data_IF_297450844240
#
_entry.id   IF_297450844240
#
_cell.length_a   1.000
_cell.length_b   1.000
_cell.length_c   1.000
_cell.angle_alpha   90.00
_cell.angle_beta   90.00
_cell.angle_gamma   90.00
#
_symmetry.space_group_name_H-M   'P 1'
#
loop_
_entity.id
_entity.type
_entity.pdbx_description
1 polymer ?
#
# COMPACT_ATOMS: atom_id res chain seq x y z
N UNK A 1 -21.26 5.70 19.71
CA UNK A 1 -19.85 4.94 19.67
C UNK A 1 -20.08 3.37 19.85
N UNK A 2 -20.11 2.10 19.48
CA UNK A 2 -20.14 1.07 19.98
C UNK A 2 -18.63 0.60 20.74
N UNK A 3 -18.43 -0.05 21.93
CA UNK A 3 -17.34 -0.45 23.03
C UNK A 3 -17.51 -1.25 22.92
N UNK A 4 -16.52 -2.23 22.33
CA UNK A 4 -16.22 -3.25 22.89
C UNK A 4 -15.16 -3.29 23.88
N UNK A 5 -15.43 -3.61 25.51
CA UNK A 5 -14.79 -4.13 26.52
C UNK A 5 -14.45 -5.43 26.95
N UNK A 6 -13.17 -5.99 26.60
CA UNK A 6 -12.65 -7.23 27.51
C UNK A 6 -11.56 -6.92 28.33
N UNK A 7 -12.94 -7.71 29.54
CA UNK A 7 -12.13 -7.15 31.16
C UNK A 7 -12.04 -8.65 32.04
N UNK A 8 -10.82 -9.23 32.04
CA UNK A 8 -10.92 -10.55 32.33
C UNK A 8 -9.75 -10.44 33.23
N UNK A 9 -9.71 -10.82 34.50
CA UNK A 9 -8.84 -10.81 35.62
C UNK A 9 -8.17 -12.40 35.35
N UNK A 10 -6.95 -12.13 35.01
CA UNK A 10 -5.67 -13.12 34.73
C UNK A 10 -4.43 -12.54 33.41
N UNK A 11 -3.89 -13.83 32.88
CA UNK A 11 -2.12 -12.96 32.31
C UNK A 11 -3.20 -13.15 30.88
N UNK A 12 -4.13 -13.83 30.37
CA UNK A 12 -4.79 -13.54 28.81
C UNK A 12 -6.16 -12.75 28.43
N UNK A 13 -6.17 -11.82 27.92
CA UNK A 13 -6.73 -10.17 27.37
C UNK A 13 -7.48 -11.00 26.18
N UNK A 14 -9.48 -11.25 26.03
CA UNK A 14 -9.38 -11.85 25.08
C UNK A 14 -9.27 -10.50 23.80
N UNK A 15 -9.34 -11.59 22.37
CA UNK A 15 -9.28 -10.79 22.05
C UNK A 15 -10.44 -10.65 20.57
N UNK A 16 -10.49 -9.74 19.90
CA UNK A 16 -11.67 -9.48 18.70
C UNK A 16 -11.05 -10.59 17.64
N UNK A 17 -11.45 -12.07 17.07
CA UNK A 17 -11.20 -12.98 15.78
C UNK A 17 -11.90 -11.96 15.39
N UNK A 18 -11.87 -11.33 13.65
CA UNK A 18 -12.24 -11.38 12.46
C UNK A 18 -12.34 -12.32 11.32
N UNK A 19 -13.14 -13.81 11.88
CA UNK A 19 -13.02 -14.82 11.16
C UNK A 19 -14.06 -14.59 9.49
N UNK A 20 -13.29 -14.48 8.56
CA UNK A 20 -13.85 -15.07 7.06
C UNK A 20 -13.50 -16.24 6.33
N UNK A 21 -14.99 -16.82 6.46
CA UNK A 21 -14.52 -18.04 6.00
C UNK A 21 -14.64 -18.85 4.61
N UNK A 22 -15.14 -17.64 3.74
CA UNK A 22 -15.56 -17.67 2.07
C UNK A 22 -14.34 -18.45 1.53
N UNK A 23 -14.36 -19.38 0.51
CA UNK A 23 -13.94 -19.67 -1.02
C UNK A 23 -13.36 -18.61 -1.88
N UNK A 24 -13.96 -17.48 -1.70
CA UNK A 24 -13.69 -16.60 -3.11
C UNK A 24 -13.12 -15.75 -2.06
N UNK A 25 -13.41 -14.05 -2.88
CA UNK A 25 -12.20 -12.95 -2.19
C UNK A 25 -12.26 -13.11 -0.53
N UNK A 26 -11.76 -12.75 0.34
CA UNK A 26 -11.98 -12.57 1.67
C UNK A 26 -10.94 -11.25 1.67
N UNK A 27 -12.16 -10.55 2.72
CA UNK A 27 -11.69 -9.44 3.49
C UNK A 27 -11.93 -9.51 4.76
N UNK A 28 -11.26 -9.02 5.27
CA UNK A 28 -10.84 -9.37 7.36
C UNK A 28 -12.02 -8.21 7.85
N UNK A 29 -11.38 -6.64 7.91
CA UNK A 29 -11.50 -5.68 7.94
C UNK A 29 -11.86 -4.65 7.42
N UNK A 30 -12.79 -3.79 7.17
CA UNK A 30 -13.03 -2.34 6.20
C UNK A 30 -13.00 -1.57 7.20
N UNK A 31 -12.59 -0.13 6.56
CA UNK A 31 -12.68 1.04 7.57
C UNK A 31 -12.98 2.06 6.98
N UNK A 32 -14.18 2.47 6.77
CA UNK A 32 -14.09 3.99 6.29
C UNK A 32 -14.61 4.68 6.97
N UNK A 33 -14.56 6.02 6.40
CA UNK A 33 -14.68 7.34 6.83
C UNK A 33 -15.96 7.82 5.72
N UNK A 34 -17.37 8.18 5.64
CA UNK A 34 -18.34 7.86 4.59
C UNK A 34 -18.67 9.37 4.63
N UNK A 35 -18.36 10.15 5.60
CA UNK A 35 -18.96 11.47 5.27
C UNK A 35 -18.17 12.64 5.00
N UNK A 36 -16.80 12.23 4.57
CA UNK A 36 -16.30 13.64 3.82
C UNK A 36 -14.96 12.22 3.89
N UNK A 37 -13.81 13.38 2.62
CA UNK A 37 -12.91 12.74 2.03
C UNK A 37 -11.67 13.54 2.86
N UNK A 38 -11.05 13.21 3.87
CA UNK A 38 -10.14 13.80 4.73
C UNK A 38 -8.92 13.94 4.37
N UNK A 39 -8.48 13.62 3.65
CA UNK A 39 -7.06 12.77 2.36
C UNK A 39 -5.90 13.85 3.18
N UNK A 40 -5.72 13.75 5.08
CA UNK A 40 -4.77 14.77 5.51
C UNK A 40 -4.15 13.56 6.87
N UNK A 41 -3.25 14.51 7.24
CA UNK A 41 -2.52 13.37 8.86
C UNK A 41 -2.87 14.17 9.79
N UNK A 42 -4.52 14.66 9.89
CA UNK A 42 -5.26 14.33 11.45
C UNK A 42 -6.04 14.08 11.56
N UNK A 43 -6.90 13.17 10.78
CA UNK A 43 -7.62 12.33 10.04
C UNK A 43 -7.15 10.45 10.22
N UNK A 44 -7.70 9.50 10.87
CA UNK A 44 -6.45 8.66 11.21
C UNK A 44 -7.81 7.43 10.83
N UNK A 45 -7.87 6.28 10.25
CA UNK A 45 -8.31 5.31 9.63
C UNK A 45 -8.31 4.28 10.63
N UNK A 46 -6.97 4.33 11.37
CA UNK A 46 -6.73 3.55 12.43
C UNK A 46 -5.65 3.99 13.43
N UNK A 47 -6.23 4.14 14.64
CA UNK A 47 -4.75 4.48 16.02
C UNK A 47 -4.41 2.90 16.66
N UNK A 48 -3.55 2.67 16.95
CA UNK A 48 -2.72 1.79 18.32
C UNK A 48 -2.14 2.74 18.59
N UNK A 49 -2.42 2.65 20.27
CA UNK A 49 -1.82 3.32 21.97
C UNK A 49 -1.91 2.10 22.88
N UNK A 50 -1.42 2.29 23.70
CA UNK A 50 -1.10 2.16 24.78
C UNK A 50 -1.14 3.30 26.20
N UNK A 51 -1.42 3.44 27.36
CA UNK A 51 -1.11 4.22 28.33
C UNK A 51 0.22 5.34 28.01
N UNK A 52 1.17 4.18 27.28
CA UNK A 52 2.38 5.69 27.08
C UNK A 52 2.34 6.02 25.84
N UNK A 53 0.97 5.92 25.03
CA UNK A 53 0.61 6.63 23.56
C UNK A 53 0.69 6.19 22.54
N UNK A 54 0.94 6.33 21.59
CA UNK A 54 0.20 6.06 19.94
C UNK A 54 1.90 5.01 19.95
N UNK A 55 1.26 3.83 19.10
CA UNK A 55 2.53 3.48 18.74
C UNK A 55 2.39 2.62 17.20
N UNK A 56 1.32 3.17 16.58
CA UNK A 56 1.24 3.03 14.90
C UNK A 56 0.45 3.43 14.65
N UNK A 57 0.16 4.07 13.41
CA UNK A 57 -1.09 4.96 13.00
C UNK A 57 -1.20 4.89 11.59
N UNK A 58 -2.27 4.80 10.95
CA UNK A 58 -2.36 5.18 9.65
C UNK A 58 -3.67 6.14 9.30
N UNK A 59 -3.15 7.01 8.69
CA UNK A 59 -3.93 8.31 8.23
C UNK A 59 -4.77 8.16 7.33
N UNK A 60 -5.81 9.09 7.04
CA UNK A 60 -6.53 9.53 5.66
C UNK A 60 -6.06 9.62 4.55
N UNK A 61 -4.83 10.53 4.27
CA UNK A 61 -4.06 10.03 3.29
C UNK A 61 -3.19 9.19 2.71
N UNK A 62 -3.04 7.99 3.61
CA UNK A 62 -2.55 7.12 3.77
C UNK A 62 -1.09 6.57 4.41
N UNK A 63 -0.83 7.47 4.53
CA UNK A 63 -0.10 7.51 5.54
C UNK A 63 0.25 7.03 6.40
N UNK A 64 1.74 6.02 6.93
CA UNK A 64 1.49 5.02 7.90
C UNK A 64 2.71 5.57 8.89
N UNK A 65 2.29 5.62 9.96
CA UNK A 65 3.53 5.91 10.94
C UNK A 65 3.36 5.25 12.24
N UNK A 66 4.74 4.35 12.64
CA UNK A 66 5.30 4.21 13.73
C UNK A 66 6.55 4.65 14.68
N UNK A 67 5.97 4.41 15.97
CA UNK A 67 6.90 5.00 16.54
C UNK A 67 8.94 5.05 16.88
N UNK A 68 8.45 3.55 16.36
CA UNK A 68 10.37 3.42 16.78
C UNK A 68 10.63 3.31 15.15
N UNK A 69 10.09 3.41 13.99
CA UNK A 69 10.68 3.42 13.23
C UNK A 69 11.17 1.95 12.67
N UNK A 70 10.53 1.37 13.05
CA UNK A 70 11.03 -0.14 12.51
C UNK A 70 9.85 -0.86 11.58
N UNK A 71 10.51 -1.52 10.84
CA UNK A 71 9.50 -2.09 9.61
C UNK A 71 10.17 -3.88 9.87
N UNK A 72 10.15 -4.72 10.46
CA UNK A 72 10.97 -6.15 10.27
C UNK A 72 10.19 -6.85 9.01
N UNK A 73 10.89 -8.07 8.54
CA UNK A 73 10.68 -8.69 7.86
C UNK A 73 11.49 -10.37 8.40
N UNK A 74 10.61 -11.12 8.68
CA UNK A 74 10.60 -12.50 9.44
C UNK A 74 12.05 -13.03 8.74
N UNK A 75 13.10 -13.26 8.51
CA UNK A 75 14.42 -13.29 7.87
C UNK A 75 15.49 -15.03 8.50
N UNK A 76 14.90 -15.52 9.33
CA UNK A 76 15.25 -16.25 10.37
C UNK A 76 16.19 -17.97 9.12
N UNK A 77 16.76 -17.95 8.89
CA UNK A 77 17.60 -19.19 8.26
C UNK A 77 16.99 -20.07 7.74
N UNK A 78 16.56 -20.63 9.11
CA UNK A 78 15.83 -21.85 8.92
C UNK A 78 14.23 -21.88 8.25
N UNK A 79 13.74 -20.85 8.26
CA UNK A 79 12.76 -21.08 7.11
C UNK A 79 12.65 -20.71 5.87
N UNK A 80 14.38 -20.13 5.09
CA UNK A 80 14.83 -20.01 3.67
C UNK A 80 15.39 -21.88 3.33
N UNK A 81 15.26 -21.35 2.18
CA UNK A 81 15.99 -22.60 1.02
C UNK A 81 16.73 -22.38 0.29
N UNK A 82 17.49 -22.99 -0.65
CA UNK A 82 18.28 -22.38 -1.67
C UNK A 82 19.34 -20.64 -1.09
N UNK A 83 19.98 -20.75 -0.25
CA UNK A 83 20.45 -19.57 -0.09
C UNK A 83 22.01 -19.55 -0.71
N UNK A 84 21.82 -18.43 -1.44
CA UNK A 84 23.09 -17.93 -2.67
C UNK A 84 23.27 -16.79 -2.71
N UNK A 85 24.65 -16.43 -2.48
CA UNK A 85 25.01 -15.09 -3.31
C UNK A 85 24.04 -14.42 -3.69
N UNK A 86 23.40 -13.14 -4.04
CA UNK A 86 23.06 -12.41 -4.87
C UNK A 86 23.77 -12.06 -6.19
N UNK A 87 23.84 -12.30 -7.82
CA UNK A 87 24.23 -12.29 -8.46
C UNK A 87 24.54 -10.29 -8.69
N UNK A 88 25.60 -9.50 -9.62
CA UNK A 88 25.36 -8.39 -9.45
C UNK A 88 24.20 -7.69 -9.45
N UNK A 89 24.36 -6.14 -9.13
CA UNK A 89 23.15 -5.64 -8.93
C UNK A 89 23.54 -4.22 -9.41
N UNK A 90 24.62 -4.13 -9.79
CA UNK A 90 25.25 -2.52 -10.29
C UNK A 90 24.65 -1.94 -11.63
N UNK A 91 24.20 -3.06 -12.62
CA UNK A 91 23.58 -2.39 -13.84
C UNK A 91 21.89 -2.47 -13.88
N UNK A 92 22.00 -2.81 -13.01
CA UNK A 92 20.05 -2.70 -12.42
C UNK A 92 19.82 -1.68 -12.28
N UNK A 93 20.68 -1.02 -10.77
CA UNK A 93 20.78 0.44 -10.28
C UNK A 93 20.99 1.31 -10.67
N UNK A 94 22.04 0.91 -11.71
CA UNK A 94 22.78 2.65 -12.74
C UNK A 94 21.21 2.49 -13.97
N UNK A 95 20.74 1.59 -14.24
CA UNK A 95 19.43 1.63 -15.06
C UNK A 95 18.14 2.08 -14.71
N UNK A 96 17.95 2.42 -13.58
CA UNK A 96 16.60 2.44 -12.69
C UNK A 96 16.51 4.12 -13.27
N UNK A 97 15.37 4.70 -13.71
CA UNK A 97 15.32 6.30 -13.74
C UNK A 97 14.13 6.57 -12.54
N UNK A 98 15.23 7.33 -11.76
CA UNK A 98 14.37 8.11 -10.81
C UNK A 98 13.65 9.19 -11.13
N UNK A 99 12.43 9.43 -11.09
CA UNK A 99 11.54 10.60 -11.79
C UNK A 99 10.91 11.11 -10.79
N UNK A 100 10.43 12.14 -11.31
CA UNK A 100 9.77 14.02 -10.60
C UNK A 100 8.58 13.81 -11.30
N UNK A 101 7.69 13.50 -10.46
CA UNK A 101 6.11 13.39 -10.93
C UNK A 101 4.59 14.12 -10.32
N UNK A 102 3.85 14.19 -10.48
CA UNK A 102 2.59 14.33 -9.77
C UNK A 102 1.43 13.35 -10.05
N UNK A 103 0.91 12.84 -8.45
CA UNK A 103 -0.43 12.23 -9.16
C UNK A 103 -1.59 12.56 -9.83
N UNK A 104 -2.28 11.75 -10.92
CA UNK A 104 -3.43 12.47 -11.34
C UNK A 104 -4.63 12.70 -10.23
N UNK A 105 -5.15 12.01 -9.04
CA UNK A 105 -5.50 12.19 -7.91
C UNK A 105 -5.51 13.37 -7.61
N UNK A 106 -4.07 13.68 -7.17
CA UNK A 106 -3.57 15.03 -6.27
C UNK A 106 -3.60 15.89 -7.14
N UNK A 107 -4.27 15.99 -8.09
CA UNK A 107 -4.17 17.21 -9.29
C UNK A 107 -5.51 17.40 -9.73
N UNK A 108 -6.49 16.16 -9.41
CA UNK A 108 -7.48 16.37 -9.36
C UNK A 108 -8.61 16.85 -8.61
N UNK A 109 -7.94 16.69 -6.98
CA UNK A 109 -8.64 17.11 -5.56
C UNK A 109 -8.03 18.64 -5.56
N UNK A 110 -6.67 18.90 -5.75
CA UNK A 110 -5.91 20.12 -5.15
C UNK A 110 -6.04 21.07 -6.07
N UNK A 111 -5.58 20.48 -7.76
CA UNK A 111 -5.56 21.45 -8.74
C UNK A 111 -4.27 21.51 -8.92
N UNK A 112 -3.98 21.26 -10.10
CA UNK A 112 -2.47 21.31 -10.86
C UNK A 112 -1.29 22.25 -9.73
N UNK A 113 -1.86 23.54 -9.61
CA UNK A 113 -0.63 24.09 -9.26
C UNK A 113 -0.63 24.10 -7.79
N UNK A 114 -1.23 23.02 -7.08
CA UNK A 114 -1.40 23.21 -5.49
C UNK A 114 -0.29 21.28 -5.30
N UNK A 115 -1.01 20.22 -6.51
CA UNK A 115 -0.34 19.03 -6.69
C UNK A 115 0.96 19.07 -6.25
N UNK A 116 1.55 18.42 -5.10
CA UNK A 116 2.69 18.39 -4.72
C UNK A 116 3.82 17.16 -5.82
N UNK A 117 4.93 17.81 -6.36
CA UNK A 117 5.75 16.92 -6.71
C UNK A 117 6.35 15.46 -5.84
N UNK A 118 6.01 14.72 -6.49
CA UNK A 118 6.69 13.66 -5.51
C UNK A 118 7.91 12.86 -6.84
N UNK A 119 8.89 12.32 -6.11
CA UNK A 119 9.98 11.13 -6.65
C UNK A 119 10.19 10.31 -6.34
N UNK A 120 10.32 9.43 -7.63
CA UNK A 120 10.48 7.86 -7.40
C UNK A 120 10.30 6.79 -8.77
N UNK A 121 10.17 6.01 -8.59
CA UNK A 121 10.06 5.16 -10.11
C UNK A 121 8.79 4.97 -10.93
N UNK A 122 8.66 4.79 -12.16
CA UNK A 122 7.59 4.32 -13.06
C UNK A 122 7.68 3.49 -12.82
N UNK A 123 6.87 2.40 -12.36
CA UNK A 123 6.58 0.67 -12.40
C UNK A 123 6.81 0.15 -14.04
N UNK A 124 6.79 0.40 -14.81
CA UNK A 124 6.55 -0.01 -16.24
C UNK A 124 7.77 0.08 -16.90
N UNK A 125 8.77 1.54 -16.39
CA UNK A 125 10.17 1.82 -16.73
C UNK A 125 11.03 0.85 -15.67
N UNK A 126 11.00 0.53 -14.16
CA UNK A 126 11.18 -0.48 -13.70
C UNK A 126 11.42 -1.81 -14.08
N UNK A 127 10.30 -2.43 -14.51
CA UNK A 127 10.01 -3.35 -14.94
C UNK A 127 10.85 -3.82 -15.72
N UNK A 128 11.10 -3.25 -17.02
CA UNK A 128 11.77 -3.45 -17.85
C UNK A 128 13.12 -3.50 -17.45
N UNK A 129 13.40 -2.92 -16.46
CA UNK A 129 15.18 -3.48 -16.20
C UNK A 129 15.24 -4.11 -14.87
N UNK A 130 14.22 -4.62 -14.04
CA UNK A 130 13.84 -5.56 -12.96
C UNK A 130 12.42 -6.14 -12.50
N UNK A 131 12.10 -7.17 -13.52
CA UNK A 131 10.40 -7.66 -13.16
C UNK A 131 10.27 -7.72 -11.69
N UNK A 132 11.07 -7.96 -10.61
CA UNK A 132 10.92 -8.87 -9.88
C UNK A 132 10.94 -7.34 -8.52
N UNK A 133 11.52 -5.91 -9.02
CA UNK A 133 10.12 -4.99 -8.23
C UNK A 133 9.16 -4.82 -8.49
N UNK A 134 8.52 -5.14 -9.36
CA UNK A 134 7.01 -5.01 -9.33
C UNK A 134 6.26 -5.74 -8.93
N UNK A 135 5.07 -5.48 -8.07
CA UNK A 135 4.13 -5.90 -7.47
C UNK A 135 2.61 -5.68 -8.48
N UNK A 136 1.46 -6.76 -8.87
CA UNK A 136 0.22 -6.19 -8.85
C UNK A 136 -0.96 -6.32 -8.24
N UNK A 137 -1.59 -5.28 -8.45
CA UNK A 137 -3.31 -5.33 -7.34
C UNK A 137 -4.20 -5.24 -8.43
N UNK A 138 -5.26 -5.40 -7.56
CA UNK A 138 -6.91 -5.06 -8.38
C UNK A 138 -6.87 -3.86 -8.24
N UNK A 139 -7.29 -2.85 -9.03
CA UNK A 139 -7.35 -1.40 -9.09
C UNK A 139 -8.43 -0.98 -8.35
N UNK A 140 -8.07 -0.02 -7.63
CA UNK A 140 -9.18 0.96 -6.23
C UNK A 140 -9.94 2.30 -7.37
N UNK A 141 -10.81 2.18 -6.60
CA UNK A 141 -11.89 4.01 -7.36
C UNK A 141 -11.15 4.76 -8.07
N UNK A 142 -9.78 4.95 -7.41
CA UNK A 142 -8.71 6.61 -7.51
C UNK A 142 -8.04 5.83 -8.89
N UNK A 143 -7.65 4.79 -9.04
CA UNK A 143 -7.05 4.24 -10.37
C UNK A 143 -7.78 3.83 -11.59
N UNK A 144 -8.98 3.94 -11.36
CA UNK A 144 -10.21 4.22 -12.24
C UNK A 144 -10.33 4.95 -12.56
N UNK A 145 -10.40 6.34 -11.68
CA UNK A 145 -11.01 7.71 -12.13
C UNK A 145 -9.79 8.46 -12.32
N UNK A 146 -8.37 8.07 -12.35
CA UNK A 146 -7.26 8.35 -13.29
C UNK A 146 -6.94 7.81 -14.43
N UNK A 147 -7.63 6.71 -14.88
CA UNK A 147 -7.33 5.54 -16.12
C UNK A 147 -8.47 5.06 -16.44
N UNK A 148 -9.17 5.39 -17.08
CA UNK A 148 -10.72 4.13 -17.15
C UNK A 148 -10.32 3.26 -17.85
N UNK A 149 -8.87 3.14 -18.38
CA UNK A 149 -8.39 1.70 -18.83
C UNK A 149 -8.34 0.58 -18.35
N UNK A 150 -8.13 1.01 -16.57
CA UNK A 150 -8.25 0.12 -15.53
C UNK A 150 -9.96 -0.87 -15.16
N UNK A 151 -11.04 -0.19 -15.38
CA UNK A 151 -12.33 -0.27 -15.13
C UNK A 151 -12.90 0.72 -15.25
N UNK A 152 -14.42 0.42 -14.65
CA UNK A 152 -15.61 1.22 -14.46
C UNK A 152 -15.84 1.29 -13.34
N UNK A 153 -16.81 2.46 -12.83
CA UNK A 153 -17.78 2.57 -11.50
C UNK A 153 -18.64 2.48 -12.15
N UNK A 154 -19.82 2.41 -10.79
CA UNK A 154 -21.16 2.47 -10.99
C UNK A 154 -21.83 3.89 -11.27
N UNK A 155 -21.85 3.95 -12.14
CA UNK A 155 -22.78 5.88 -12.54
C UNK A 155 -24.32 5.68 -12.29
N UNK A 156 -25.52 6.90 -12.35
CA UNK A 156 -26.25 7.33 -12.72
C UNK A 156 -27.17 6.31 -13.66
N UNK A 157 -27.84 6.01 -13.62
CA UNK A 157 -28.82 4.67 -14.75
C UNK A 157 -28.21 3.50 -14.52
N UNK A 158 -27.03 2.91 -14.13
CA UNK A 158 -26.42 1.87 -13.84
C UNK A 158 -27.77 0.95 -13.00
N UNK A 159 -27.66 -0.30 -13.08
CA UNK A 159 -28.41 -1.59 -12.66
C UNK A 159 -27.61 -1.76 -11.16
N UNK A 160 -27.88 -1.31 -9.83
CA UNK A 160 -26.20 -1.01 -8.72
C UNK A 160 -26.98 -2.76 -8.23
N UNK A 161 -26.43 -3.80 -7.81
CA UNK A 161 -26.19 -5.00 -7.10
C UNK A 161 -26.53 -4.52 -5.31
N UNK A 162 -27.28 -5.46 -4.61
CA UNK A 162 -27.02 -4.85 -3.30
C UNK A 162 -25.93 -4.72 -2.31
N UNK A 163 -25.71 -4.21 -1.62
CA UNK A 163 -24.23 -3.81 -1.21
C UNK A 163 -23.55 -3.18 -1.81
N UNK A 164 -24.04 -2.51 -3.04
CA UNK A 164 -22.78 -1.47 -4.03
C UNK A 164 -24.07 -0.07 -4.05
N UNK A 165 -22.77 0.91 -4.23
CA UNK A 165 -23.04 2.16 -4.55
C UNK A 165 -22.85 2.88 -5.85
N UNK A 166 -23.53 3.82 -6.22
CA UNK A 166 -22.77 4.74 -7.18
C UNK A 166 -21.10 5.34 -6.86
N UNK A 167 -20.26 5.14 -8.05
CA UNK A 167 -18.72 5.76 -7.97
C UNK A 167 -17.95 4.59 -7.27
N UNK A 168 -18.51 3.18 -6.61
CA UNK A 168 -17.99 1.81 -6.68
C UNK A 168 -17.96 1.82 -7.84
N UNK A 169 -16.60 0.32 -7.49
CA UNK A 169 -15.82 -0.05 -8.53
C UNK A 169 -17.03 -1.60 -9.49
N UNK A 170 -17.70 -0.97 -10.74
CA UNK A 170 -18.40 -1.90 -11.54
C UNK A 170 -17.72 -3.06 -12.26
N UNK A 171 -16.82 -2.79 -12.56
CA UNK A 171 -15.49 -3.72 -13.38
C UNK A 171 -14.03 -3.42 -12.67
N UNK A 172 -13.66 -4.57 -12.98
CA UNK A 172 -12.09 -4.23 -13.27
C UNK A 172 -11.25 -4.53 -14.77
N UNK A 173 -10.52 -4.08 -15.40
CA UNK A 173 -10.03 -4.28 -16.60
C UNK A 173 -8.64 -4.78 -16.52
N UNK A 174 -7.75 -4.29 -16.50
CA UNK A 174 -6.20 -4.16 -15.76
C UNK A 174 -5.93 -4.37 -14.63
N UNK A 175 -5.17 -4.23 -14.19
CA UNK A 175 -4.12 -4.61 -13.22
C UNK A 175 -3.42 -2.96 -12.53
N UNK A 176 -3.04 -2.59 -11.62
CA UNK A 176 -2.38 -1.78 -11.42
C UNK A 176 -1.25 -2.15 -10.55
N UNK A 177 0.12 -1.79 -11.37
CA UNK A 177 1.70 -1.64 -10.57
C UNK A 177 2.14 -1.27 -9.74
N UNK A 178 2.66 -1.71 -8.64
CA UNK A 178 3.24 -0.57 -7.54
C UNK A 178 5.03 -1.38 -7.41
N UNK A 179 5.68 -0.66 -6.99
CA UNK A 179 6.72 -1.01 -6.44
C UNK A 179 7.04 -1.82 -5.22
N UNK A 180 8.75 -2.70 -5.49
CA UNK A 180 8.60 -3.38 -3.91
C UNK A 180 9.78 -2.24 -3.30
N UNK A 181 9.84 -1.68 -3.03
CA UNK A 181 10.91 -0.28 -2.58
C UNK A 181 12.18 -1.43 -0.89
N UNK A 182 11.32 -2.32 -0.64
CA UNK A 182 12.46 -3.13 -0.10
C UNK A 182 12.93 -4.34 -0.51
N UNK A 183 12.74 -4.58 -1.79
CA UNK A 183 13.80 -5.53 -2.75
C UNK A 183 15.15 -4.01 -3.25
N UNK A 184 14.22 -3.19 -3.61
CA UNK A 184 15.09 -2.40 -4.16
C UNK A 184 16.34 -1.48 -3.29
N UNK A 185 16.03 -1.51 -2.16
CA UNK A 185 17.19 -1.54 -0.65
C UNK A 185 17.96 -2.37 -1.08
N UNK A 186 17.37 -3.80 -1.02
CA UNK A 186 18.16 -4.82 -1.34
C UNK A 186 19.57 -4.89 -2.14
N UNK A 187 18.93 -4.04 -3.76
CA UNK A 187 19.73 -4.17 -4.95
C UNK A 187 20.64 -2.99 -4.61
N UNK A 188 20.45 -2.26 -3.98
CA UNK A 188 21.01 -0.68 -3.63
C UNK A 188 22.14 -1.18 -2.80
N UNK A 189 22.12 -1.90 -1.61
CA UNK A 189 22.62 -2.66 -0.63
C UNK A 189 23.96 -3.40 -1.79
N UNK A 190 23.57 -4.08 -2.30
CA UNK A 190 24.42 -4.86 -3.29
C UNK A 190 25.08 -4.13 -4.56
N UNK A 191 24.81 -3.12 -4.74
CA UNK A 191 25.42 -2.17 -5.89
C UNK A 191 26.89 -1.50 -5.03
N UNK A 192 26.38 -0.84 -3.67
CA UNK A 192 26.97 -0.29 -3.53
C UNK A 192 28.13 -1.42 -2.41
N UNK A 193 28.42 -2.64 -1.84
CA UNK A 193 29.16 -3.51 -2.13
C UNK A 193 30.42 -3.77 -3.09
N UNK A 194 29.46 -3.73 -4.20
CA UNK A 194 30.31 -3.60 -5.53
C UNK A 194 30.90 -2.82 -5.95
N UNK A 195 30.80 -1.53 -5.59
CA UNK A 195 31.40 -0.09 -5.99
C UNK A 195 32.75 -0.07 -4.80
N UNK A 196 32.70 -0.86 -3.92
CA UNK A 196 33.62 -0.85 -2.97
C UNK A 196 34.89 -1.50 -3.65
N UNK A 197 34.50 -2.60 -4.40
CA UNK A 197 35.44 -3.59 -4.89
C UNK A 197 36.22 -3.37 -6.23
N UNK A 198 36.08 -2.12 -6.74
CA UNK A 198 36.06 -1.69 -7.54
C UNK A 198 37.28 -0.83 -7.74
#
# INVERSE_FOLDING_TARGET
PITINAIKDGNYVEELIIKNTSSQSCFGKRIYIDQYAPDNNSSEFMNFRDTGGERFRVFSDGDVQNHDNSYGSISDERIKQNITDSGSQWDDIKALKVRKFKLKDDIREYGADKAKYKIGLVAQEAEAVSPNLISECAPGINDIKSDSTFGTLYEDGDEIPDGKAIGEVKEQKATVKSIKYSILYMKAIKALQEAQTR
#
